data_IF_657040854587
#
_entry.id   IF_657040854587
#
_cell.length_a   1.000
_cell.length_b   1.000
_cell.length_c   1.000
_cell.angle_alpha   90.00
_cell.angle_beta   90.00
_cell.angle_gamma   90.00
#
_symmetry.space_group_name_H-M   'P 1'
#
loop_
_entity.id
_entity.type
_entity.pdbx_description
1 polymer ?
#
# COMPACT_ATOMS: atom_id res chain seq x y z
N UNK A 1 10.95 -16.10 31.37
CA UNK A 1 10.25 -16.43 30.43
C UNK A 1 8.55 -15.99 30.20
N UNK A 2 8.22 -16.10 31.34
CA UNK A 2 6.45 -15.79 31.87
C UNK A 2 6.07 -14.21 31.28
N UNK A 3 6.86 -12.66 31.55
CA UNK A 3 6.97 -11.65 31.37
C UNK A 3 7.13 -11.29 29.95
N UNK A 4 8.25 -12.21 29.27
CA UNK A 4 8.23 -11.93 27.51
C UNK A 4 6.99 -12.54 26.79
N UNK A 5 6.06 -13.42 27.50
CA UNK A 5 4.96 -14.32 27.10
C UNK A 5 3.78 -13.94 27.13
N UNK A 6 3.61 -12.47 28.00
CA UNK A 6 2.50 -11.70 28.59
C UNK A 6 2.93 -10.07 27.59
N UNK A 7 4.05 -10.16 27.10
CA UNK A 7 4.40 -8.99 26.34
C UNK A 7 4.05 -9.31 24.98
N UNK A 8 4.04 -10.42 24.47
CA UNK A 8 3.62 -11.29 22.74
C UNK A 8 2.17 -11.13 22.89
N UNK A 9 1.31 -11.36 23.87
CA UNK A 9 0.33 -11.79 24.35
C UNK A 9 -0.41 -10.52 23.60
N UNK A 10 -0.59 -9.16 24.12
CA UNK A 10 -1.14 -8.14 22.96
C UNK A 10 -1.21 -7.64 21.82
N UNK A 11 0.05 -8.27 21.09
CA UNK A 11 0.39 -8.65 19.80
C UNK A 11 -0.24 -9.46 18.73
N UNK A 12 -0.24 -10.80 19.68
CA UNK A 12 -1.02 -11.88 19.57
C UNK A 12 -2.92 -11.67 19.54
N UNK A 13 -3.19 -10.72 20.66
CA UNK A 13 -4.41 -10.60 20.54
C UNK A 13 -4.93 -9.65 19.33
N UNK A 14 -3.91 -8.58 19.10
CA UNK A 14 -4.15 -7.62 17.94
C UNK A 14 -4.17 -8.45 16.58
N UNK A 15 -3.36 -9.55 16.67
CA UNK A 15 -3.57 -10.22 14.92
C UNK A 15 -4.50 -10.96 15.03
N UNK A 16 -4.62 -11.61 16.22
CA UNK A 16 -6.01 -12.59 16.41
C UNK A 16 -7.27 -11.75 15.75
N UNK A 17 -7.46 -10.65 16.58
CA UNK A 17 -8.62 -9.81 16.19
C UNK A 17 -8.67 -9.74 14.24
N UNK A 18 -7.45 -8.91 14.11
CA UNK A 18 -7.43 -8.79 12.98
C UNK A 18 -7.69 -9.88 11.56
N UNK A 19 -7.57 -11.13 12.08
CA UNK A 19 -6.99 -11.70 11.12
C UNK A 19 -8.45 -12.92 11.24
N UNK A 20 -9.53 -12.67 12.63
CA UNK A 20 -10.41 -13.40 12.79
C UNK A 20 -11.67 -13.25 11.78
N UNK A 21 -11.80 -12.35 11.11
CA UNK A 21 -13.04 -11.27 10.02
C UNK A 21 -12.73 -12.45 9.11
N UNK A 22 -10.75 -12.27 8.46
CA UNK A 22 -10.85 -13.05 6.83
C UNK A 22 -11.06 -14.06 7.28
N UNK A 23 -10.49 -15.39 8.32
CA UNK A 23 -10.59 -16.62 8.95
C UNK A 23 -12.33 -17.18 8.64
N UNK A 24 -13.62 -16.20 9.08
CA UNK A 24 -14.47 -16.40 8.79
C UNK A 24 -15.39 -16.22 7.84
N UNK A 25 -14.62 -15.28 6.81
CA UNK A 25 -14.93 -14.85 5.59
C UNK A 25 -15.07 -16.37 4.70
N UNK A 26 -13.83 -16.39 4.68
CA UNK A 26 -12.91 -17.67 4.43
C UNK A 26 -13.54 -19.05 4.48
N UNK A 27 -14.03 -19.57 5.76
CA UNK A 27 -14.67 -20.25 6.22
C UNK A 27 -16.17 -20.11 5.57
N UNK A 28 -16.88 -19.65 5.60
CA UNK A 28 -17.97 -19.08 4.73
C UNK A 28 -18.51 -19.64 3.28
N UNK A 29 -17.02 -19.16 2.59
CA UNK A 29 -16.92 -19.67 1.34
C UNK A 29 -17.10 -20.96 0.76
N UNK A 30 -15.82 -21.27 2.04
CA UNK A 30 -15.33 -22.97 1.57
C UNK A 30 -16.80 -23.83 2.32
N UNK A 31 -17.24 -23.55 3.32
CA UNK A 31 -18.68 -23.86 3.25
C UNK A 31 -19.77 -23.69 2.00
N UNK A 32 -20.28 -22.71 1.13
CA UNK A 32 -21.07 -22.34 0.21
C UNK A 32 -20.72 -23.01 -1.04
N UNK A 33 -19.28 -23.19 -1.05
CA UNK A 33 -18.79 -23.59 -2.22
C UNK A 33 -18.41 -25.25 -2.55
N UNK A 34 -18.33 -25.64 -1.53
CA UNK A 34 -18.26 -26.91 -1.15
C UNK A 34 -16.90 -27.69 -0.67
N UNK A 35 -16.12 -27.03 0.34
CA UNK A 35 -14.73 -27.48 0.41
C UNK A 35 -15.01 -28.77 1.59
N UNK A 36 -14.26 -29.56 1.29
CA UNK A 36 -14.21 -30.84 1.67
C UNK A 36 -12.84 -30.98 2.97
N UNK A 37 -13.40 -31.27 4.60
CA UNK A 37 -11.80 -31.02 5.13
C UNK A 37 -12.41 -32.44 6.65
N UNK A 38 -11.74 -33.20 6.76
CA UNK A 38 -11.76 -34.01 7.85
C UNK A 38 -12.22 -33.52 9.16
N UNK A 39 -11.68 -32.37 9.70
CA UNK A 39 -12.62 -31.74 10.87
C UNK A 39 -11.97 -30.28 10.79
N UNK A 40 -13.17 -29.04 11.51
CA UNK A 40 -13.04 -27.52 11.45
C UNK A 40 -11.46 -27.06 11.60
N UNK A 41 -11.05 -27.75 12.75
CA UNK A 41 -9.48 -27.10 13.46
C UNK A 41 -8.82 -27.65 12.36
N UNK A 42 -8.58 -28.44 11.50
CA UNK A 42 -7.83 -28.64 10.25
C UNK A 42 -7.80 -27.51 9.26
N UNK A 43 -9.28 -27.18 9.15
CA UNK A 43 -9.38 -26.37 7.91
C UNK A 43 -8.97 -25.00 8.50
N UNK A 44 -9.07 -24.24 10.19
CA UNK A 44 -8.40 -23.00 11.13
C UNK A 44 -6.88 -23.06 11.05
N UNK A 45 -6.67 -24.15 11.37
CA UNK A 45 -4.89 -24.50 10.92
C UNK A 45 -4.21 -24.12 9.43
N UNK A 46 -5.33 -25.05 8.75
CA UNK A 46 -4.64 -24.63 6.93
C UNK A 46 -4.73 -22.70 6.81
N UNK A 47 -5.73 -22.38 7.04
CA UNK A 47 -5.97 -21.26 6.86
C UNK A 47 -4.93 -20.16 7.28
N UNK A 48 -4.98 -20.75 8.80
CA UNK A 48 -4.16 -19.62 9.42
C UNK A 48 -2.47 -19.71 9.05
N UNK A 49 -1.67 -21.02 8.52
CA UNK A 49 -0.40 -21.37 7.93
C UNK A 49 -0.39 -20.91 6.22
N UNK A 50 -1.84 -20.78 5.54
CA UNK A 50 -1.44 -20.04 4.46
C UNK A 50 -1.45 -18.61 4.59
N UNK A 51 -2.30 -18.27 5.81
CA UNK A 51 -1.84 -16.52 6.11
C UNK A 51 -0.54 -16.07 6.07
N UNK A 52 0.41 -17.11 7.45
CA UNK A 52 1.35 -16.86 7.62
C UNK A 52 2.30 -16.52 6.59
N UNK A 53 2.25 -18.10 5.80
CA UNK A 53 3.17 -18.16 4.81
C UNK A 53 2.78 -16.72 3.72
N UNK A 54 1.43 -16.52 3.11
CA UNK A 54 1.24 -15.69 2.46
C UNK A 54 1.81 -14.43 2.37
N UNK A 55 1.78 -13.85 4.15
CA UNK A 55 2.19 -12.73 4.21
C UNK A 55 3.94 -12.39 4.56
N UNK A 56 4.60 -13.94 4.43
CA UNK A 56 5.79 -14.05 4.30
C UNK A 56 6.52 -13.63 2.96
N UNK A 57 5.34 -14.04 1.83
CA UNK A 57 6.03 -14.36 0.63
C UNK A 57 5.39 -12.48 0.48
N UNK A 58 4.89 -11.98 0.31
CA UNK A 58 4.35 -10.78 -0.01
C UNK A 58 5.09 -9.86 0.48
N UNK A 59 6.15 -9.34 1.65
CA UNK A 59 7.20 -9.25 2.18
C UNK A 59 7.87 -9.30 1.56
N UNK A 60 8.51 -10.57 1.12
CA UNK A 60 9.68 -10.81 -0.18
C UNK A 60 9.43 -10.00 -1.15
N UNK A 61 8.16 -10.38 -1.58
CA UNK A 61 7.70 -9.78 -3.23
C UNK A 61 8.15 -8.34 -2.99
N UNK A 62 7.51 -7.65 -2.18
CA UNK A 62 7.65 -6.09 -2.40
C UNK A 62 9.11 -5.72 -1.55
N UNK A 63 9.65 -6.34 -1.07
CA UNK A 63 11.35 -6.00 -1.10
C UNK A 63 12.43 -6.51 -2.62
N UNK A 64 11.81 -7.62 -3.54
CA UNK A 64 12.10 -7.48 -4.40
C UNK A 64 11.64 -6.32 -5.62
N UNK A 65 10.72 -6.49 -5.69
CA UNK A 65 9.79 -5.41 -6.58
C UNK A 65 10.89 -3.76 -5.96
N UNK A 66 10.67 -3.71 -4.57
CA UNK A 66 11.53 -1.98 -4.47
C UNK A 66 13.21 -2.33 -4.87
N UNK A 67 13.51 -3.62 -4.33
CA UNK A 67 15.11 -3.43 -5.23
C UNK A 67 15.29 -3.23 -6.93
N UNK A 68 14.07 -4.37 -7.58
CA UNK A 68 13.87 -3.74 -9.18
C UNK A 68 13.33 -2.36 -9.68
N UNK A 69 13.01 -1.71 -8.71
CA UNK A 69 12.77 -0.34 -9.33
C UNK A 69 13.72 0.38 -8.95
N UNK A 70 14.97 0.07 -8.09
CA UNK A 70 15.85 1.03 -7.94
C UNK A 70 17.05 0.78 -9.22
N UNK A 71 16.85 -0.15 -9.53
CA UNK A 71 18.03 -0.76 -10.78
C UNK A 71 17.24 -0.10 -11.85
N UNK A 72 16.04 -0.53 -12.41
CA UNK A 72 15.31 -0.54 -13.27
C UNK A 72 15.10 1.12 -14.11
N UNK A 73 15.80 1.51 -14.73
CA UNK A 73 15.58 2.91 -15.44
C UNK A 73 13.85 3.24 -16.28
N UNK A 74 13.18 2.05 -16.28
CA UNK A 74 11.96 2.12 -16.58
C UNK A 74 10.97 2.41 -15.76
N UNK A 75 10.28 3.78 -15.80
CA UNK A 75 8.74 3.73 -14.46
C UNK A 75 8.27 2.48 -15.45
N UNK A 76 8.30 1.55 -14.77
CA UNK A 76 6.85 0.39 -15.24
C UNK A 76 5.94 0.89 -13.84
N UNK A 77 4.64 1.90 -13.96
CA UNK A 77 3.80 1.90 -12.96
C UNK A 77 3.44 0.47 -11.97
N UNK A 78 3.97 0.71 -11.15
CA UNK A 78 4.42 -0.44 -10.15
C UNK A 78 2.89 -1.27 -9.52
N UNK A 79 2.15 -0.58 -9.10
CA UNK A 79 0.89 -1.25 -9.10
C UNK A 79 -0.11 -2.87 -8.91
N UNK A 80 0.32 -2.58 -10.61
CA UNK A 80 -0.50 -3.70 -11.56
C UNK A 80 0.94 -4.91 -11.58
N UNK A 81 1.93 -4.40 -11.55
CA UNK A 81 2.86 -5.92 -11.65
C UNK A 81 2.81 -6.49 -10.29
N UNK A 82 2.73 -5.76 -9.21
CA UNK A 82 2.62 -5.96 -7.35
C UNK A 82 1.14 -7.04 -7.27
N UNK A 83 0.48 -6.43 -7.78
CA UNK A 83 -1.12 -7.22 -7.67
C UNK A 83 -0.91 -8.75 -8.50
N UNK A 84 -0.10 -8.73 -9.19
CA UNK A 84 -0.03 -9.87 -10.31
C UNK A 84 1.08 -11.19 -9.90
N UNK A 85 1.75 -10.31 -9.13
CA UNK A 85 3.21 -11.22 -8.44
C UNK A 85 2.32 -11.73 -6.82
N UNK A 86 1.54 -10.93 -6.11
CA UNK A 86 0.68 -11.36 -4.91
C UNK A 86 -0.17 -12.08 -5.66
N UNK A 87 -1.36 -12.07 -6.50
CA UNK A 87 -2.33 -12.84 -6.84
C UNK A 87 -1.19 -14.23 -7.14
N UNK A 88 -0.32 -14.53 -7.67
CA UNK A 88 0.50 -15.74 -8.46
C UNK A 88 0.62 -15.92 -6.77
N UNK A 89 1.51 -15.31 -6.45
CA UNK A 89 2.47 -16.00 -5.24
C UNK A 89 1.43 -16.19 -4.38
N UNK A 90 0.29 -15.95 -3.75
CA UNK A 90 -1.25 -16.43 -3.15
C UNK A 90 -1.46 -17.94 -3.38
N UNK A 91 -1.53 -17.65 -4.94
CA UNK A 91 -2.31 -19.17 -5.55
C UNK A 91 -1.58 -19.85 -5.33
N UNK A 92 -0.43 -20.17 -5.88
CA UNK A 92 0.78 -20.80 -5.70
C UNK A 92 0.89 -21.45 -4.00
N UNK A 93 1.15 -20.67 -2.80
CA UNK A 93 1.45 -20.60 -1.72
C UNK A 93 -0.46 -21.98 -0.71
N UNK A 94 -1.56 -21.38 -1.02
CA UNK A 94 -2.57 -21.80 -1.25
C UNK A 94 -2.36 -23.30 -1.93
N UNK A 95 -1.86 -23.43 -3.40
CA UNK A 95 -2.05 -24.69 -3.78
C UNK A 95 -1.03 -25.62 -3.48
N UNK A 96 0.12 -25.74 -2.66
CA UNK A 96 1.26 -25.68 -2.10
C UNK A 96 1.15 -26.34 -1.35
N UNK A 97 0.10 -25.87 -0.11
CA UNK A 97 -0.14 -26.13 0.92
C UNK A 97 -1.37 -26.84 0.85
N UNK A 98 -2.38 -26.96 0.41
CA UNK A 98 -3.55 -28.26 -0.16
C UNK A 98 -2.84 -29.40 -1.11
N UNK A 99 -1.91 -29.33 -1.58
CA UNK A 99 -1.02 -30.65 -1.85
C UNK A 99 -0.58 -31.39 -0.33
N UNK A 100 -0.16 -30.13 0.39
CA UNK A 100 0.76 -30.82 1.49
C UNK A 100 -0.01 -31.58 2.57
N UNK A 101 -1.20 -30.77 2.97
CA UNK A 101 -2.61 -31.00 3.58
C UNK A 101 -3.70 -31.80 3.36
N UNK A 102 -3.13 -33.24 3.17
CA UNK A 102 -4.62 -34.46 2.81
C UNK A 102 -5.35 -33.86 3.67
N UNK A 103 -5.74 -33.57 4.63
CA UNK A 103 -6.67 -33.34 5.46
C UNK A 103 -8.08 -31.89 4.67
N UNK A 104 -7.25 -31.64 4.23
CA UNK A 104 -7.97 -30.08 3.18
C UNK A 104 -8.19 -30.49 2.21
N UNK A 105 -9.05 -30.80 1.27
CA UNK A 105 -9.22 -30.58 -0.15
C UNK A 105 -10.64 -29.46 -0.11
N UNK A 106 -9.37 -28.58 -1.42
CA UNK A 106 -10.58 -26.83 -1.67
C UNK A 106 -10.40 -27.03 -3.02
N UNK A 107 -11.61 -26.90 -3.90
CA UNK A 107 -11.72 -27.36 -5.05
C UNK A 107 -10.68 -25.87 -5.57
N UNK A 108 -10.41 -25.76 -7.09
CA UNK A 108 -10.06 -24.54 -8.03
C UNK A 108 -10.91 -23.69 -7.21
N UNK A 109 -11.93 -23.67 -7.40
CA UNK A 109 -13.05 -22.17 -7.35
C UNK A 109 -12.49 -21.73 -6.21
N UNK A 110 -13.00 -22.43 -4.97
CA UNK A 110 -12.51 -21.90 -3.71
C UNK A 110 -11.48 -21.38 -3.83
N UNK A 111 -10.23 -22.01 -3.79
CA UNK A 111 -9.09 -21.69 -3.96
C UNK A 111 -8.41 -19.73 -4.56
N UNK A 112 -9.57 -20.05 -6.01
CA UNK A 112 -9.23 -18.60 -6.66
C UNK A 112 -10.36 -17.39 -5.72
N UNK A 113 -11.11 -18.10 -5.96
CA UNK A 113 -11.66 -17.25 -4.84
C UNK A 113 -11.24 -16.23 -3.46
N UNK A 114 -10.52 -17.27 -2.53
CA UNK A 114 -9.92 -16.95 -1.49
C UNK A 114 -8.65 -15.98 -1.96
N UNK A 115 -7.82 -16.28 -2.81
CA UNK A 115 -6.91 -15.91 -3.14
C UNK A 115 -7.28 -14.33 -3.77
N UNK A 116 -8.41 -14.50 -4.57
CA UNK A 116 -8.63 -12.96 -5.34
C UNK A 116 -9.22 -12.23 -3.86
N UNK A 117 -9.92 -12.36 -3.25
CA UNK A 117 -10.66 -11.32 -2.42
C UNK A 117 -9.29 -11.25 -1.41
N UNK A 118 -8.09 -11.95 -1.02
CA UNK A 118 -7.25 -11.21 -0.67
C UNK A 118 -6.12 -10.20 -0.89
N UNK A 119 -6.31 -10.32 -2.41
CA UNK A 119 -5.40 -9.28 -3.22
C UNK A 119 -6.30 -8.09 -3.35
N UNK A 120 -7.96 -8.20 -3.78
CA UNK A 120 -8.38 -7.34 -3.83
C UNK A 120 -8.46 -6.41 -2.02
N UNK A 121 -7.94 -7.58 -1.31
CA UNK A 121 -8.28 -6.47 -0.04
C UNK A 121 -7.12 -5.32 0.02
N UNK A 122 -5.72 -6.03 0.18
CA UNK A 122 -4.84 -5.71 -0.17
C UNK A 122 -4.79 -4.33 -1.24
N UNK A 123 -5.09 -4.53 -2.59
CA UNK A 123 -5.13 -3.60 -3.52
C UNK A 123 -5.60 -2.27 -2.96
N UNK A 124 -7.03 -2.68 -2.50
CA UNK A 124 -8.24 -1.46 -1.92
C UNK A 124 -7.34 -1.18 -0.67
N UNK A 125 -6.73 -1.59 -0.03
CA UNK A 125 -5.82 -0.93 1.37
C UNK A 125 -4.90 -0.07 0.48
N UNK A 126 -4.33 -0.74 0.23
CA UNK A 126 -3.04 0.31 -0.92
C UNK A 126 -3.36 1.47 -1.52
N UNK A 127 -4.67 1.46 -2.40
CA UNK A 127 -5.31 2.63 -2.86
C UNK A 127 -5.87 3.44 -1.84
N UNK A 128 -6.71 3.19 -1.20
CA UNK A 128 -7.13 4.21 -0.18
C UNK A 128 -5.61 4.37 1.10
N UNK A 129 -4.78 4.05 1.21
CA UNK A 129 -2.99 4.45 1.98
C UNK A 129 -3.02 5.50 0.62
N UNK A 130 -2.68 5.08 -0.45
CA UNK A 130 -2.29 6.36 -1.65
C UNK A 130 -2.70 6.98 -1.42
N UNK A 131 -4.41 7.02 -1.56
CA UNK A 131 -5.24 8.50 -1.68
C UNK A 131 -4.73 9.46 -0.16
N UNK A 132 -5.09 8.66 0.84
CA UNK A 132 -4.76 9.26 2.16
C UNK A 132 -3.21 9.89 2.16
N UNK A 133 -2.54 9.74 1.38
CA UNK A 133 -0.39 10.32 1.34
C UNK A 133 -0.78 11.03 0.27
N UNK A 134 -2.06 11.49 -0.60
CA UNK A 134 -1.63 12.16 -1.81
C UNK A 134 -2.38 13.75 -1.17
N UNK A 135 -3.31 13.06 -0.53
CA UNK A 135 -4.08 14.00 0.60
C UNK A 135 -3.84 14.74 1.97
N UNK A 136 -2.65 14.00 2.45
CA UNK A 136 -1.82 14.27 3.43
C UNK A 136 -0.43 14.95 2.84
N UNK A 137 0.21 14.36 1.60
CA UNK A 137 1.14 15.36 0.91
C UNK A 137 0.52 16.88 0.60
N UNK A 138 -0.81 16.87 0.48
CA UNK A 138 -1.25 18.02 -0.09
C UNK A 138 -1.70 19.20 1.42
N UNK A 139 -2.18 18.20 2.27
CA UNK A 139 -2.63 19.21 3.89
C UNK A 139 -1.34 18.88 4.74
N UNK A 140 -0.06 18.22 5.04
CA UNK A 140 0.79 18.50 5.84
C UNK A 140 1.98 19.56 5.46
N UNK A 141 1.63 20.55 4.63
CA UNK A 141 2.70 21.38 5.07
C UNK A 141 1.33 22.80 4.60
N UNK A 142 0.95 23.48 4.84
CA UNK A 142 0.54 24.84 4.31
C UNK A 142 1.75 25.91 4.25
N UNK A 143 2.49 25.43 2.82
CA UNK A 143 3.57 26.13 2.69
C UNK A 143 3.23 27.13 1.60
N UNK A 144 1.76 27.68 1.85
CA UNK A 144 1.32 29.02 0.85
C UNK A 144 2.44 29.84 1.78
N UNK A 145 3.30 30.41 0.75
CA UNK A 145 3.98 31.44 0.70
C UNK A 145 2.73 33.01 1.33
N UNK A 146 3.14 34.07 2.61
CA UNK A 146 2.01 34.43 2.92
C UNK A 146 1.35 34.94 1.40
N UNK A 147 -0.02 35.54 1.35
CA UNK A 147 -0.50 35.87 0.21
C UNK A 147 -0.27 37.14 -0.77
N UNK A 148 0.74 38.04 0.66
CA UNK A 148 1.75 38.99 -0.35
C UNK A 148 2.63 38.85 -1.01
N UNK A 149 3.43 37.78 -1.00
CA UNK A 149 4.41 37.13 -1.82
C UNK A 149 3.90 35.92 -3.15
N UNK A 150 2.16 35.92 -2.75
CA UNK A 150 1.83 34.76 -3.76
C UNK A 150 1.39 36.29 -5.03
N UNK A 151 1.04 37.32 -4.64
CA UNK A 151 0.41 38.50 -5.36
C UNK A 151 1.60 39.16 -6.16
N UNK A 152 2.59 39.05 -5.34
CA UNK A 152 4.03 39.49 -6.15
C UNK A 152 4.45 38.63 -7.00
N UNK A 153 4.52 37.59 -6.64
CA UNK A 153 5.01 36.71 -7.82
C UNK A 153 3.83 36.51 -9.09
N UNK A 154 2.67 36.66 -8.80
CA UNK A 154 1.77 36.81 -9.57
C UNK A 154 2.19 38.36 -10.57
N UNK A 155 2.02 39.17 -10.39
CA UNK A 155 2.62 40.22 -10.57
C UNK A 155 4.23 40.19 -11.34
N UNK A 156 4.94 39.65 -10.60
CA UNK A 156 6.10 39.40 -11.88
C UNK A 156 6.55 38.18 -12.86
N UNK A 157 4.96 37.18 -12.88
CA UNK A 157 5.14 36.69 -13.50
C UNK A 157 4.56 37.06 -15.05
N UNK A 158 3.68 38.23 -14.71
CA UNK A 158 3.37 38.89 -16.10
C UNK A 158 4.28 39.68 -16.69
N UNK A 159 5.08 40.32 -16.07
CA UNK A 159 6.17 40.83 -16.91
C UNK A 159 7.47 40.41 -17.22
N UNK A 160 8.09 39.35 -16.54
CA UNK A 160 9.18 38.58 -16.79
C UNK A 160 9.14 36.90 -16.82
N UNK A 161 10.64 36.55 -17.31
CA UNK A 161 10.68 35.30 -17.38
C UNK A 161 10.53 34.18 -15.75
N UNK A 162 10.28 32.91 -15.87
CA UNK A 162 9.67 32.60 -14.80
C UNK A 162 11.11 32.27 -14.09
N UNK A 163 12.73 32.02 -14.43
CA UNK A 163 13.92 31.95 -13.98
C UNK A 163 14.23 33.47 -13.24
N UNK A 164 13.96 34.46 -13.77
CA UNK A 164 13.90 35.78 -13.23
C UNK A 164 13.29 36.20 -11.91
N UNK A 165 11.87 35.38 -12.03
CA UNK A 165 11.31 35.77 -10.59
C UNK A 165 11.76 35.04 -9.63
N UNK A 166 11.87 33.61 -9.96
CA UNK A 166 12.61 33.07 -9.02
C UNK A 166 13.59 33.98 -7.95
N UNK A 167 13.97 34.11 -8.92
CA UNK A 167 15.75 35.21 -8.24
C UNK A 167 15.27 36.47 -7.65
N UNK A 168 14.47 36.53 -8.08
CA UNK A 168 14.37 38.09 -7.52
C UNK A 168 13.42 38.37 -6.58
N UNK A 169 12.41 37.07 -5.71
CA UNK A 169 11.58 36.34 -4.76
C UNK A 169 12.72 35.95 -4.04
N UNK A 170 13.64 35.09 -4.27
CA UNK A 170 14.51 34.61 -3.66
C UNK A 170 15.64 35.62 -2.72
N UNK A 171 16.31 36.96 -4.02
CA UNK A 171 16.43 38.09 -3.29
C UNK A 171 16.05 39.27 -2.23
N UNK A 172 14.85 39.04 -2.20
CA UNK A 172 14.26 39.87 -1.66
C UNK A 172 13.58 39.41 -0.19
N UNK A 173 13.34 37.34 -0.28
CA UNK A 173 13.27 37.07 0.71
C UNK A 173 14.41 35.55 1.22
N UNK A 174 15.54 35.97 1.56
CA UNK A 174 16.30 35.00 1.88
C UNK A 174 16.39 34.24 2.90
N UNK A 175 15.22 34.35 3.66
CA UNK A 175 14.86 33.12 4.78
C UNK A 175 13.93 32.22 4.58
N UNK A 176 13.62 32.28 2.75
CA UNK A 176 12.25 31.59 2.29
C UNK A 176 13.57 30.63 1.43
N UNK A 177 13.23 28.98 1.82
CA UNK A 177 13.54 28.08 1.08
C UNK A 177 13.52 28.04 -0.46
N UNK A 178 14.07 27.81 -1.53
CA UNK A 178 14.50 27.93 -3.22
C UNK A 178 13.44 26.80 -3.95
N UNK A 179 13.17 26.53 -3.17
CA UNK A 179 12.02 24.91 -3.07
C UNK A 179 10.94 25.35 -2.92
N UNK A 180 10.16 26.41 -2.12
CA UNK A 180 9.70 26.59 -1.50
C UNK A 180 8.99 27.81 -2.85
N UNK A 181 9.90 28.84 -3.25
CA UNK A 181 9.58 29.93 -3.90
C UNK A 181 9.50 28.86 -5.48
N UNK A 182 9.59 27.86 -6.22
CA UNK A 182 9.55 27.34 -7.19
C UNK A 182 8.07 26.93 -7.75
N UNK A 183 7.99 26.09 -6.03
CA UNK A 183 6.56 25.17 -6.39
C UNK A 183 5.52 26.62 -6.09
N UNK A 184 5.49 27.39 -5.66
CA UNK A 184 4.46 28.52 -5.52
C UNK A 184 4.54 29.13 -6.93
N UNK A 185 5.60 29.76 -7.47
CA UNK A 185 5.73 29.88 -8.57
C UNK A 185 5.26 28.94 -9.82
N UNK A 186 5.61 27.93 -9.49
CA UNK A 186 4.91 26.73 -10.79
C UNK A 186 3.76 26.80 -10.81
N UNK A 187 2.88 26.35 -9.09
CA UNK A 187 2.01 26.39 -9.29
C UNK A 187 0.78 28.17 -9.72
N UNK A 188 1.10 29.11 -9.37
CA UNK A 188 0.77 30.61 -10.33
C UNK A 188 0.55 30.53 -11.21
N UNK A 189 1.60 29.83 -11.87
CA UNK A 189 1.62 29.76 -13.56
C UNK A 189 0.70 28.72 -13.88
N UNK A 190 0.62 27.70 -13.45
CA UNK A 190 -0.49 26.96 -13.62
C UNK A 190 -1.81 27.34 -13.65
N UNK A 191 -1.98 27.93 -12.64
CA UNK A 191 -3.77 29.00 -12.62
C UNK A 191 -4.07 30.01 -13.11
N UNK A 192 -2.45 30.25 -13.55
CA UNK A 192 -2.88 31.67 -14.38
C UNK A 192 -2.99 31.16 -16.07
N UNK A 193 -3.25 30.01 -16.48
CA UNK A 193 -2.84 29.72 -17.97
C UNK A 193 -4.27 28.87 -17.95
#
# INVERSE_FOLDING_TARGET
MVKQLFSLFPILLIFSILLLPMILIDLFIIYFIGGSYSALLYLIGFLFVFYVADLLLNIVIESLLKVADDFSSFKISSPFISAIFDLAGSFIVISLLDSFFQAVNLPLATKVLIVFLHTSLIFLVHHLQTKDGEQAADNAIDNSLPATIEYEISSLLQKENLITCIDQIKQKYPDIPKATIIKAVRRIKSENN
#
